data_IF_600704368395
#
_entry.id   IF_600704368395
#
_cell.length_a   1.000
_cell.length_b   1.000
_cell.length_c   1.000
_cell.angle_alpha   90.00
_cell.angle_beta   90.00
_cell.angle_gamma   90.00
#
_symmetry.space_group_name_H-M   'P 1'
#
loop_
_entity.id
_entity.type
_entity.pdbx_description
1 polymer ?
#
# COMPACT_ATOMS: atom_id res chain seq x y z
N UNK A 1 -5.69 9.91 8.58
CA UNK A 1 -6.15 8.62 9.29
C UNK A 1 -7.22 7.62 7.92
N UNK A 2 -7.01 6.49 8.06
CA UNK A 2 -7.47 5.63 6.15
C UNK A 2 -8.68 5.65 6.63
N UNK A 3 -9.73 6.68 7.85
CA UNK A 3 -11.18 7.73 8.07
C UNK A 3 -10.94 8.95 7.33
N UNK A 4 -10.86 8.91 6.06
CA UNK A 4 -11.29 9.53 5.34
C UNK A 4 -12.32 9.10 4.43
N UNK A 5 -13.60 9.29 3.91
CA UNK A 5 -14.09 8.67 2.66
C UNK A 5 -13.08 9.75 1.20
N UNK A 6 -12.78 8.95 1.19
CA UNK A 6 -11.85 9.40 -0.34
C UNK A 6 -11.97 8.02 -1.14
N UNK A 7 -13.21 7.75 -1.77
CA UNK A 7 -13.64 7.15 -2.84
C UNK A 7 -13.30 8.19 -4.24
N UNK A 8 -12.14 7.13 -4.86
CA UNK A 8 -11.74 7.89 -5.83
C UNK A 8 -10.08 7.56 -6.10
N UNK A 9 -9.84 8.23 -7.62
CA UNK A 9 -8.29 7.73 -7.78
C UNK A 9 -7.55 7.84 -6.75
N UNK A 10 -7.47 8.49 -5.71
CA UNK A 10 -6.44 8.74 -4.51
C UNK A 10 -5.75 7.41 -3.88
N UNK A 11 -6.37 6.43 -3.96
CA UNK A 11 -5.31 5.15 -3.85
C UNK A 11 -4.34 4.72 -4.49
N UNK A 12 -4.66 4.36 -5.79
CA UNK A 12 -3.49 4.64 -6.70
C UNK A 12 -2.67 5.37 -6.77
N UNK A 13 -2.67 6.60 -6.20
CA UNK A 13 -2.02 7.69 -6.39
C UNK A 13 -1.31 7.15 -5.13
N UNK A 14 -1.91 7.39 -4.20
CA UNK A 14 -0.80 6.97 -2.84
C UNK A 14 -0.34 6.11 -2.92
N UNK A 15 -0.61 4.83 -3.29
CA UNK A 15 0.22 3.63 -4.01
C UNK A 15 1.64 3.93 -4.67
N UNK A 16 1.12 4.76 -5.68
CA UNK A 16 2.41 5.07 -6.43
C UNK A 16 3.43 5.74 -5.53
N UNK A 17 3.37 6.88 -5.05
CA UNK A 17 4.18 7.63 -4.02
C UNK A 17 4.65 6.91 -3.18
N UNK A 18 4.08 5.52 -2.40
CA UNK A 18 5.02 5.19 -1.69
C UNK A 18 5.58 4.04 -2.19
N UNK A 19 5.54 3.27 -3.75
CA UNK A 19 6.08 2.14 -4.27
C UNK A 19 7.55 3.58 -5.04
N UNK A 20 7.00 4.37 -5.08
CA UNK A 20 8.42 5.68 -5.60
C UNK A 20 9.15 5.87 -4.59
N UNK A 21 8.69 6.31 -3.15
CA UNK A 21 10.27 6.13 -1.79
C UNK A 21 10.27 5.28 -1.33
N UNK A 22 10.23 3.94 -1.92
CA UNK A 22 10.45 1.96 -1.37
C UNK A 22 11.43 2.40 -2.51
N UNK A 23 11.47 2.44 -3.82
CA UNK A 23 12.28 2.96 -4.92
C UNK A 23 13.52 3.14 -4.43
N UNK A 24 13.61 4.99 -3.86
CA UNK A 24 14.41 5.98 -3.61
C UNK A 24 14.79 4.72 -2.53
N UNK A 25 14.17 4.72 -1.60
CA UNK A 25 15.56 4.02 -0.31
C UNK A 25 15.85 2.77 -0.99
N UNK A 26 15.70 1.74 -1.90
CA UNK A 26 16.61 0.94 -2.08
C UNK A 26 17.47 1.48 -2.48
N UNK A 27 17.46 2.44 -3.53
CA UNK A 27 18.36 3.29 -4.44
C UNK A 27 19.70 3.34 -3.19
N UNK A 28 19.82 4.09 -2.11
CA UNK A 28 20.73 3.92 -1.19
C UNK A 28 21.17 2.42 -0.92
N UNK A 29 20.95 1.50 -0.92
CA UNK A 29 21.75 0.20 -1.01
C UNK A 29 22.33 -0.19 -2.10
N UNK A 30 23.70 0.22 -1.80
CA UNK A 30 23.86 -0.89 -3.22
C UNK A 30 23.85 -2.58 -3.69
N UNK A 31 24.44 -2.78 -4.38
CA UNK A 31 23.78 -4.26 -4.52
C UNK A 31 25.11 -5.00 -4.05
N UNK A 32 25.29 -4.53 -3.02
CA UNK A 32 26.33 -5.42 -1.84
C UNK A 32 26.30 -6.71 -1.57
N UNK A 33 26.97 -7.69 -1.70
CA UNK A 33 27.12 -8.96 -1.39
C UNK A 33 27.25 -8.89 0.23
N UNK A 34 27.75 -7.83 0.67
CA UNK A 34 28.04 -7.82 1.80
C UNK A 34 26.83 -7.58 3.05
N UNK A 35 25.56 -6.92 2.74
CA UNK A 35 24.36 -6.76 3.71
C UNK A 35 23.96 -8.10 3.98
N UNK A 36 23.90 -7.70 5.85
CA UNK A 36 23.41 -8.75 6.39
C UNK A 36 22.20 -9.55 5.94
N UNK A 37 21.90 -10.85 6.49
CA UNK A 37 20.95 -11.72 5.52
C UNK A 37 19.61 -10.84 5.74
N UNK A 38 19.18 -10.25 7.20
CA UNK A 38 18.43 -9.22 7.55
C UNK A 38 17.83 -8.39 7.52
N UNK A 39 19.22 -7.63 6.30
CA UNK A 39 19.01 -6.28 5.43
C UNK A 39 18.47 -6.89 4.45
N UNK A 40 18.82 -7.59 3.49
CA UNK A 40 18.51 -8.02 2.55
C UNK A 40 17.13 -8.88 2.39
N UNK A 41 16.78 -9.13 3.35
CA UNK A 41 15.22 -10.05 3.42
C UNK A 41 14.45 -8.71 4.21
N UNK A 42 14.71 -7.73 4.90
CA UNK A 42 13.66 -6.61 5.34
C UNK A 42 13.50 -5.50 3.54
N UNK A 43 14.81 -5.49 2.38
CA UNK A 43 14.82 -4.90 1.31
C UNK A 43 13.54 -5.26 0.55
N UNK A 44 13.58 -6.78 0.33
CA UNK A 44 13.33 -7.61 -0.49
C UNK A 44 11.41 -7.64 0.37
N UNK A 45 11.16 -7.52 1.22
CA UNK A 45 9.53 -7.88 1.75
C UNK A 45 9.61 -5.93 1.55
N UNK A 46 10.02 -4.98 1.58
CA UNK A 46 9.79 -3.60 1.54
C UNK A 46 9.45 -3.60 0.25
N UNK A 47 10.42 -4.11 -0.96
CA UNK A 47 10.24 -4.37 -2.94
C UNK A 47 8.63 -4.73 -2.82
N UNK A 48 8.52 -5.85 -2.29
CA UNK A 48 7.28 -7.03 -2.51
C UNK A 48 6.29 -6.38 -2.50
N UNK A 49 6.35 -5.95 -0.89
CA UNK A 49 5.31 -5.41 -0.19
C UNK A 49 4.33 -4.26 -0.57
N UNK A 50 4.99 -3.45 -1.32
CA UNK A 50 5.07 -1.84 -1.73
C UNK A 50 4.44 -1.98 -3.34
N UNK A 51 4.74 -3.49 -3.89
CA UNK A 51 4.18 -3.65 -5.43
C UNK A 51 3.18 -4.36 -5.17
N UNK A 52 2.64 -4.84 -4.73
CA UNK A 52 1.55 -5.66 -3.77
C UNK A 52 0.26 -4.68 -3.88
N UNK A 53 0.74 -3.76 -3.21
CA UNK A 53 0.23 -2.67 -2.56
C UNK A 53 -0.47 -1.76 -3.56
N UNK A 54 0.59 -1.60 -4.61
CA UNK A 54 0.70 -0.93 -6.04
C UNK A 54 -0.75 -1.52 -6.89
N UNK A 55 -0.38 -2.85 -7.04
CA UNK A 55 -0.97 -3.55 -7.93
C UNK A 55 -2.36 -3.79 -7.31
N UNK A 56 -3.03 -3.88 -5.99
CA UNK A 56 -4.35 -4.05 -5.43
C UNK A 56 -4.80 -3.15 -5.17
N UNK A 57 -4.08 -1.88 -5.44
CA UNK A 57 -5.33 -0.47 -5.19
C UNK A 57 -5.18 0.06 -6.41
N UNK A 58 -4.42 -0.25 -7.68
CA UNK A 58 -4.81 -0.76 -9.46
C UNK A 58 -5.96 -1.20 -9.84
N UNK A 59 -6.07 -2.41 -8.47
CA UNK A 59 -7.02 -3.38 -9.48
C UNK A 59 -8.79 -3.02 -8.65
N UNK A 60 -8.17 -2.31 -7.39
CA UNK A 60 -9.35 -2.06 -6.76
C UNK A 60 -9.85 -0.68 -7.61
N UNK A 61 -9.07 0.04 -7.54
CA UNK A 61 -9.56 1.54 -8.98
C UNK A 61 -10.48 1.37 -10.28
N UNK A 62 -9.85 0.34 -10.92
CA UNK A 62 -10.18 -0.13 -12.08
C UNK A 62 -11.37 -1.06 -12.04
N UNK A 63 -11.50 -2.01 -11.27
CA UNK A 63 -12.66 -2.18 -10.99
C UNK A 63 -14.25 -1.37 -10.63
N UNK A 64 -13.89 -0.73 -9.51
CA UNK A 64 -14.27 0.61 -9.27
C UNK A 64 -15.20 1.40 -10.63
N UNK A 65 -14.42 1.45 -11.34
CA UNK A 65 -14.43 2.40 -12.85
C UNK A 65 -14.91 1.79 -13.86
N UNK A 66 -15.43 -0.29 -13.67
CA UNK A 66 -16.31 -0.36 -14.56
C UNK A 66 -17.57 -0.55 -14.20
N UNK A 67 -18.26 -0.30 -12.87
CA UNK A 67 -19.50 0.04 -12.11
C UNK A 67 -20.55 1.06 -12.70
N UNK A 68 -19.32 1.92 -13.66
CA UNK A 68 -20.11 3.54 -14.11
C UNK A 68 -19.99 3.38 -15.84
N UNK A 69 -21.05 2.93 -16.80
CA UNK A 69 -21.72 3.61 -17.90
C UNK A 69 -22.32 4.74 -17.09
N UNK A 70 -22.10 5.98 -17.97
CA UNK A 70 -22.92 7.02 -17.87
C UNK A 70 -24.19 7.22 -18.95
N UNK A 71 -25.57 7.87 -17.78
CA UNK A 71 -26.40 7.94 -18.32
C UNK A 71 -27.77 7.18 -17.89
N UNK A 72 -28.41 7.68 -17.08
CA UNK A 72 -30.16 7.97 -17.61
C UNK A 72 -30.46 8.30 -16.05
N UNK A 73 -31.19 9.78 -15.70
CA UNK A 73 -32.55 9.97 -15.13
C UNK A 73 -32.30 9.54 -13.55
N UNK A 74 -32.82 10.49 -12.82
CA UNK A 74 -33.80 9.95 -11.81
C UNK A 74 -33.99 9.37 -10.87
N UNK A 75 -34.18 9.73 -9.60
CA UNK A 75 -34.45 9.42 -8.13
C UNK A 75 -34.09 7.77 -7.47
N UNK A 76 -33.92 8.51 -6.20
CA UNK A 76 -34.36 7.93 -4.61
C UNK A 76 -33.28 6.64 -4.39
N UNK A 77 -32.36 6.25 -3.77
CA UNK A 77 -32.99 5.30 -2.56
C UNK A 77 -31.60 4.16 -2.72
N UNK A 78 -30.70 4.59 -1.69
CA UNK A 78 -30.63 3.55 -0.40
C UNK A 78 -28.92 4.14 -0.02
N UNK A 79 -28.74 4.63 1.09
CA UNK A 79 -28.47 4.93 2.01
C UNK A 79 -27.91 3.57 2.75
N UNK A 80 -27.63 2.74 2.79
CA UNK A 80 -27.75 1.48 3.58
C UNK A 80 -26.08 1.33 4.76
N UNK A 81 -26.66 2.40 5.59
CA UNK A 81 -25.52 2.42 6.64
C UNK A 81 -25.97 0.98 7.22
N UNK A 82 -25.64 -0.15 7.12
CA UNK A 82 -24.99 -1.32 8.12
C UNK A 82 -23.78 -1.60 8.47
N UNK A 83 -23.20 -1.60 9.69
CA UNK A 83 -22.45 -2.04 10.13
C UNK A 83 -20.64 -2.15 9.66
N UNK A 84 -20.07 -1.35 9.07
CA UNK A 84 -18.84 -1.34 8.25
C UNK A 84 -18.22 -2.66 8.65
N UNK A 85 -18.12 -3.45 8.14
CA UNK A 85 -16.79 -4.47 7.80
C UNK A 85 -15.99 -4.00 7.34
N UNK A 86 -15.00 -4.31 7.34
CA UNK A 86 -13.63 -3.13 6.77
C UNK A 86 -13.89 -4.51 5.24
N UNK A 87 -13.99 -4.15 4.08
CA UNK A 87 -13.99 -4.63 2.97
C UNK A 87 -13.30 -5.44 2.72
N UNK A 88 -12.87 -6.61 2.05
CA UNK A 88 -11.63 -7.97 2.60
C UNK A 88 -10.67 -7.48 1.49
N UNK A 89 -10.98 -6.60 0.15
CA UNK A 89 -10.09 -5.66 -0.18
C UNK A 89 -9.50 -4.33 0.72
N UNK A 90 -9.73 -3.76 1.66
CA UNK A 90 -9.56 -2.71 2.15
C UNK A 90 -8.32 -3.43 3.19
N UNK A 91 -8.97 -4.96 3.94
CA UNK A 91 -8.24 -5.62 4.34
C UNK A 91 -7.00 -6.42 3.88
N UNK A 92 -7.01 -6.45 2.66
CA UNK A 92 -5.13 -6.50 2.08
C UNK A 92 -4.94 -5.31 1.98
N UNK A 93 -5.18 -4.05 1.36
CA UNK A 93 -4.36 -3.10 1.75
C UNK A 93 -3.75 -2.59 2.81
N UNK A 94 -4.10 -2.99 4.24
CA UNK A 94 -3.92 -2.41 5.38
C UNK A 94 -2.64 -2.98 6.20
N UNK A 95 -3.31 -5.00 5.32
CA UNK A 95 -2.20 -5.71 6.01
C UNK A 95 -0.93 -5.10 5.43
N UNK A 96 -0.64 -5.15 3.83
CA UNK A 96 0.60 -4.47 2.95
C UNK A 96 1.04 -3.33 3.76
N UNK A 97 0.50 -2.20 3.90
CA UNK A 97 1.06 -1.10 4.68
C UNK A 97 1.44 -1.31 6.34
N UNK A 98 0.65 -2.28 6.91
CA UNK A 98 1.39 -2.50 8.15
C UNK A 98 2.86 -3.22 8.00
N UNK A 99 2.81 -4.24 6.69
CA UNK A 99 4.23 -5.20 5.76
C UNK A 99 5.05 -3.90 5.71
N UNK A 100 4.69 -3.18 5.05
CA UNK A 100 6.01 -2.12 4.75
C UNK A 100 6.29 -1.47 6.09
N UNK A 101 5.74 -1.16 6.97
CA UNK A 101 5.95 -0.12 7.88
C UNK A 101 6.89 -1.32 8.78
N UNK A 102 6.56 -2.63 8.97
CA UNK A 102 7.51 -3.64 9.48
C UNK A 102 8.66 -3.63 9.34
N UNK A 103 8.94 -3.93 7.62
CA UNK A 103 10.31 -4.26 7.13
C UNK A 103 10.99 -2.71 7.02
N UNK A 104 10.74 -1.39 6.91
CA UNK A 104 10.95 -0.09 7.57
C UNK A 104 11.39 -0.07 8.92
N UNK A 105 10.68 -0.22 9.74
CA UNK A 105 11.34 -0.64 11.12
C UNK A 105 12.57 -1.33 11.27
N UNK A 106 12.26 -2.50 10.68
CA UNK A 106 13.49 -3.24 10.89
C UNK A 106 14.76 -2.71 10.87
N UNK A 107 14.74 -2.59 9.41
CA UNK A 107 15.81 -1.71 8.46
C UNK A 107 16.24 -0.43 9.58
N UNK A 108 15.33 0.12 9.98
CA UNK A 108 15.74 1.30 10.41
C UNK A 108 16.49 0.70 12.13
N UNK A 109 16.22 -0.28 12.61
CA UNK A 109 16.37 -0.50 13.88
C UNK A 109 17.83 -1.68 13.89
N UNK A 110 17.91 -1.99 12.79
CA UNK A 110 19.44 -3.11 12.10
C UNK A 110 20.61 -1.63 12.68
N UNK A 111 20.00 -0.78 11.51
CA UNK A 111 21.08 0.65 11.58
C UNK A 111 21.12 1.34 12.78
N UNK A 112 20.13 1.54 13.29
CA UNK A 112 20.68 2.00 15.33
C UNK A 112 21.69 1.23 15.81
N UNK A 113 21.81 -0.32 15.69
CA UNK A 113 22.09 -1.34 16.22
C UNK A 113 23.49 -1.08 15.58
N UNK A 114 23.87 -0.75 14.50
CA UNK A 114 25.07 -0.76 13.80
C UNK A 114 25.70 0.49 14.37
N UNK A 115 24.97 1.59 14.70
CA UNK A 115 26.35 2.86 15.17
C UNK A 115 26.65 2.94 16.29
N UNK A 116 26.45 1.98 17.44
CA UNK A 116 26.62 1.20 18.69
C UNK A 116 28.15 0.63 19.07
#
# INVERSE_FOLDING_TARGET
>A
IANGDRHGNNSAHCSRLIQLAVKDLLNLFPSDESHPMEVKNALNNLATESENLRKDCEQITASSSFTSPSSSSSIVGSVSHSGRSVPPEITILIRHAHQIARAAKDLLSLFQRSDQ
#
